data_IF_738800261434
#
_entry.id   IF_738800261434
#
_cell.length_a   1.000
_cell.length_b   1.000
_cell.length_c   1.000
_cell.angle_alpha   90.00
_cell.angle_beta   90.00
_cell.angle_gamma   90.00
#
_symmetry.space_group_name_H-M   'P 1'
#
loop_
_entity.id
_entity.type
_entity.pdbx_description
1 polymer ?
#
# COMPACT_ATOMS: atom_id res chain seq x y z
N UNK A 1 -28.32 -31.48 48.11
CA UNK A 1 -27.03 -31.04 48.06
C UNK A 1 -26.45 -31.33 46.97
N UNK A 2 -26.45 -32.57 46.08
CA UNK A 2 -25.49 -32.89 44.84
C UNK A 2 -25.86 -32.47 43.30
N UNK A 3 -26.89 -31.65 43.50
CA UNK A 3 -27.65 -31.45 42.30
C UNK A 3 -27.15 -30.01 42.04
N UNK A 4 -27.00 -29.03 43.24
CA UNK A 4 -26.48 -27.99 43.29
C UNK A 4 -24.92 -27.63 42.49
N UNK A 5 -24.25 -28.87 43.13
CA UNK A 5 -22.98 -28.52 42.89
C UNK A 5 -22.65 -29.42 41.86
N UNK A 6 -23.21 -30.13 40.85
CA UNK A 6 -23.22 -30.21 39.43
C UNK A 6 -23.89 -29.31 38.90
N UNK A 7 -24.67 -28.47 38.85
CA UNK A 7 -24.79 -26.96 38.14
C UNK A 7 -23.83 -26.04 37.84
N UNK A 8 -23.01 -25.59 39.68
CA UNK A 8 -22.00 -24.77 39.95
C UNK A 8 -20.90 -25.43 38.81
N UNK A 9 -20.74 -26.42 38.63
CA UNK A 9 -19.41 -27.00 37.73
C UNK A 9 -19.45 -27.21 36.54
N UNK A 10 -21.08 -27.25 35.84
CA UNK A 10 -21.00 -27.06 34.65
C UNK A 10 -21.00 -25.71 34.28
N UNK A 11 -21.06 -24.26 34.63
CA UNK A 11 -21.52 -23.66 34.94
C UNK A 11 -19.96 -22.69 34.61
N UNK A 12 -18.90 -23.43 35.11
CA UNK A 12 -17.71 -23.00 35.92
C UNK A 12 -16.89 -23.98 34.85
N UNK A 13 -17.12 -25.22 34.17
CA UNK A 13 -16.52 -25.49 32.39
C UNK A 13 -17.20 -24.52 31.28
N UNK A 14 -18.71 -24.04 31.32
CA UNK A 14 -18.71 -23.09 30.21
C UNK A 14 -18.00 -21.68 30.00
N UNK A 15 -17.34 -21.29 31.25
CA UNK A 15 -16.22 -19.78 31.47
C UNK A 15 -14.72 -20.47 31.08
N UNK A 16 -14.70 -21.60 31.07
CA UNK A 16 -12.94 -22.10 30.57
C UNK A 16 -13.25 -21.74 29.11
N UNK A 17 -14.23 -21.88 28.24
CA UNK A 17 -14.00 -22.12 26.22
C UNK A 17 -13.91 -20.56 26.27
N UNK A 18 -13.62 -19.37 26.56
CA UNK A 18 -13.18 -18.14 26.08
C UNK A 18 -12.11 -18.01 25.46
N UNK A 19 -12.00 -18.07 23.82
CA UNK A 19 -10.83 -18.26 23.57
C UNK A 19 -10.05 -16.53 23.92
N UNK A 20 -9.11 -16.59 24.28
CA UNK A 20 -8.36 -15.74 24.87
C UNK A 20 -7.67 -15.13 23.29
N UNK A 21 -8.48 -13.97 22.60
CA UNK A 21 -8.38 -13.98 20.80
C UNK A 21 -6.67 -12.39 22.05
N UNK A 22 -5.66 -13.36 20.95
CA UNK A 22 -4.46 -12.30 21.24
C UNK A 22 -5.02 -11.34 20.38
N UNK A 23 -4.61 -10.05 20.65
CA UNK A 23 -4.72 -9.01 20.03
C UNK A 23 -3.60 -9.01 18.69
N UNK A 24 -3.82 -9.07 17.16
CA UNK A 24 -2.77 -9.01 16.71
C UNK A 24 -1.93 -7.74 17.03
N UNK A 25 -0.90 -8.37 17.27
CA UNK A 25 0.30 -7.31 17.61
C UNK A 25 0.46 -6.40 15.89
N UNK A 26 0.05 -5.59 15.84
CA UNK A 26 -0.36 -4.72 14.41
C UNK A 26 1.42 -4.20 14.37
N UNK A 27 2.10 -5.30 13.26
CA UNK A 27 3.72 -4.89 13.32
C UNK A 27 3.85 -3.53 12.83
N UNK A 28 4.00 -2.48 13.44
CA UNK A 28 4.12 -0.94 13.27
C UNK A 28 4.98 -0.91 11.48
N UNK A 29 3.80 -0.89 10.46
CA UNK A 29 5.09 -0.61 9.62
C UNK A 29 5.78 0.47 9.47
N UNK A 30 7.09 0.56 9.41
CA UNK A 30 7.52 1.67 9.70
C UNK A 30 7.68 2.41 8.26
N UNK A 31 6.11 2.62 7.72
CA UNK A 31 6.09 3.26 6.02
C UNK A 31 6.20 4.75 6.30
N UNK A 32 7.15 5.06 5.50
CA UNK A 32 7.79 7.02 5.35
C UNK A 32 6.89 6.74 4.43
N UNK A 33 6.01 7.75 4.21
CA UNK A 33 5.00 8.70 2.83
C UNK A 33 5.79 9.82 2.13
N UNK A 34 6.60 10.13 1.47
CA UNK A 34 6.91 11.30 0.64
C UNK A 34 6.01 11.88 -0.35
N UNK A 35 5.81 13.30 -0.26
CA UNK A 35 5.47 13.64 -1.78
C UNK A 35 6.64 14.18 -2.52
N UNK A 36 6.46 13.30 -3.72
CA UNK A 36 7.42 13.08 -4.61
C UNK A 36 7.12 14.25 -6.22
N UNK A 37 5.68 14.50 -6.45
CA UNK A 37 5.09 15.50 -7.02
C UNK A 37 4.07 15.92 -6.93
N UNK A 38 3.87 17.28 -6.81
CA UNK A 38 2.61 18.15 -6.59
C UNK A 38 2.03 19.57 -6.99
N UNK A 39 0.89 19.25 -8.21
CA UNK A 39 0.60 20.26 -8.52
C UNK A 39 0.24 20.11 -10.23
N UNK A 40 0.42 19.17 -10.46
CA UNK A 40 0.88 18.56 -11.70
C UNK A 40 -0.47 17.84 -12.61
N UNK A 41 -1.18 18.21 -13.71
CA UNK A 41 -2.36 18.03 -15.03
C UNK A 41 -1.81 16.93 -15.13
N UNK A 42 -0.60 16.10 -15.15
CA UNK A 42 -0.28 14.88 -16.19
C UNK A 42 1.12 14.53 -15.45
N UNK A 43 1.63 13.39 -15.43
CA UNK A 43 2.71 12.68 -15.04
C UNK A 43 2.83 11.63 -16.11
N UNK A 44 4.28 11.01 -16.62
CA UNK A 44 4.31 10.26 -16.90
C UNK A 44 4.76 8.80 -16.11
N UNK A 45 4.21 7.63 -15.97
CA UNK A 45 4.20 6.69 -15.65
C UNK A 45 5.11 5.30 -15.88
N UNK A 46 6.32 4.71 -15.40
CA UNK A 46 6.26 3.16 -16.06
C UNK A 46 6.71 2.70 -15.09
N UNK A 47 5.98 1.44 -15.40
CA UNK A 47 6.47 -0.37 -14.63
C UNK A 47 7.35 -0.72 -15.35
N UNK A 48 7.71 -1.24 -14.82
CA UNK A 48 9.33 -2.18 -15.86
C UNK A 48 8.70 -3.90 -14.99
N UNK A 49 7.98 -4.04 -14.47
CA UNK A 49 7.65 -5.30 -13.61
C UNK A 49 6.35 -5.55 -13.59
N UNK A 50 5.69 -6.57 -13.12
CA UNK A 50 4.42 -6.87 -12.66
C UNK A 50 3.72 -5.91 -11.48
N UNK A 51 2.02 -5.66 -11.64
CA UNK A 51 1.93 -4.60 -11.48
C UNK A 51 0.57 -4.02 -10.71
N UNK A 52 0.16 -4.20 -9.80
CA UNK A 52 -1.57 -3.88 -9.72
C UNK A 52 -2.06 -2.45 -9.17
N UNK A 53 -2.81 -2.27 -9.91
CA UNK A 53 -3.81 -0.61 -9.51
C UNK A 53 -5.01 -0.88 -9.05
N UNK A 54 -5.12 -0.11 -7.80
CA UNK A 54 -5.89 -0.25 -6.65
C UNK A 54 -6.76 0.87 -6.61
N UNK A 55 -7.79 1.27 -6.28
CA UNK A 55 -8.76 1.93 -6.03
C UNK A 55 -7.70 2.66 -4.60
N UNK A 56 -7.52 4.20 -4.78
CA UNK A 56 -7.42 4.98 -3.29
C UNK A 56 -8.26 4.27 -2.15
N UNK A 57 -7.59 4.12 -0.89
CA UNK A 57 -7.96 3.79 0.74
C UNK A 57 -8.62 2.49 0.74
N UNK A 58 -8.78 1.58 -1.00
CA UNK A 58 -9.79 0.93 -0.50
C UNK A 58 -8.73 -0.64 -1.52
N UNK A 59 -8.73 -1.78 -1.36
CA UNK A 59 -8.07 -2.82 -1.44
C UNK A 59 -8.94 -3.93 -3.29
N UNK A 60 -9.52 -2.65 -3.56
CA UNK A 60 -10.58 -2.80 -4.88
C UNK A 60 -9.54 -2.79 -5.94
N UNK A 61 -9.13 -3.79 -6.66
CA UNK A 61 -8.45 -3.72 -8.01
C UNK A 61 -8.89 -3.10 -9.31
N UNK A 62 -8.16 -1.60 -9.72
CA UNK A 62 -9.00 -1.87 -10.77
C UNK A 62 -8.22 -1.98 -12.04
N UNK A 63 -7.17 -2.40 -11.84
CA UNK A 63 -6.28 -2.89 -13.16
C UNK A 63 -4.83 -3.86 -12.82
N UNK A 64 -4.66 -4.63 -13.55
CA UNK A 64 -3.23 -5.62 -13.13
C UNK A 64 -2.59 -6.00 -15.00
N UNK A 65 -0.82 -6.50 -14.66
CA UNK A 65 -0.20 -6.36 -16.00
C UNK A 65 1.10 -6.85 -15.51
N UNK A 66 1.94 -6.74 -16.45
CA UNK A 66 3.09 -7.33 -16.01
C UNK A 66 3.99 -6.15 -16.26
N UNK A 67 3.78 -4.76 -17.41
CA UNK A 67 4.54 -3.70 -17.92
C UNK A 67 3.82 -2.59 -18.06
N UNK A 68 4.32 -1.42 -17.71
CA UNK A 68 3.15 -0.13 -18.02
C UNK A 68 4.05 1.03 -18.27
N UNK A 69 3.68 1.53 -19.55
CA UNK A 69 4.61 3.02 -20.24
C UNK A 69 3.17 3.45 -20.68
N UNK A 70 2.86 4.63 -19.58
CA UNK A 70 1.80 5.52 -19.88
C UNK A 70 1.49 6.99 -19.20
N UNK A 71 0.87 7.51 -19.79
CA UNK A 71 0.61 8.90 -19.15
C UNK A 71 -0.88 8.60 -18.12
N UNK A 72 -0.64 8.97 -17.01
CA UNK A 72 -1.79 9.79 -15.61
C UNK A 72 -2.26 11.37 -16.35
N UNK A 73 -3.69 11.62 -16.27
CA UNK A 73 -4.07 12.58 -16.36
C UNK A 73 -5.54 12.96 -15.44
N UNK A 74 -5.37 14.34 -15.19
CA UNK A 74 -7.14 14.10 -14.41
C UNK A 74 -8.01 14.14 -15.68
N UNK A 75 -9.24 13.80 -15.35
CA UNK A 75 -10.57 13.89 -16.50
C UNK A 75 -11.72 14.76 -15.12
N UNK A 76 -12.35 15.14 -16.07
CA UNK A 76 -13.77 15.63 -15.35
C UNK A 76 -14.09 14.61 -14.11
N UNK A 77 -14.00 13.52 -14.56
CA UNK A 77 -14.86 12.29 -13.64
C UNK A 77 -14.12 11.29 -13.13
N UNK A 78 -12.01 11.25 -13.15
CA UNK A 78 -11.57 10.84 -12.18
C UNK A 78 -10.04 10.72 -12.95
N UNK A 79 -9.54 9.93 -13.31
CA UNK A 79 -8.05 9.43 -13.19
C UNK A 79 -8.02 8.66 -14.42
N UNK A 80 -7.13 9.55 -16.10
CA UNK A 80 -7.05 8.48 -17.09
C UNK A 80 -5.47 8.05 -17.08
N UNK A 81 -5.36 6.66 -16.94
CA UNK A 81 -4.70 6.05 -16.86
C UNK A 81 -4.39 5.50 -18.04
N UNK A 82 -3.58 6.11 -19.54
CA UNK A 82 -3.40 5.11 -20.30
C UNK A 82 -4.93 5.48 -20.90
N UNK A 83 -5.72 4.35 -21.50
CA UNK A 83 -7.02 4.68 -22.12
C UNK A 83 -7.97 4.06 -21.25
N UNK A 84 -7.55 3.78 -20.07
CA UNK A 84 -8.54 3.73 -18.78
C UNK A 84 -9.04 4.73 -17.64
N UNK A 85 -10.51 4.96 -18.04
CA UNK A 85 -10.89 6.29 -16.87
C UNK A 85 -10.75 5.46 -15.61
N UNK A 86 -10.30 5.57 -14.43
CA UNK A 86 -10.55 5.13 -13.21
C UNK A 86 -10.58 6.21 -11.97
N UNK A 87 -11.16 5.62 -10.89
CA UNK A 87 -11.28 6.27 -9.36
C UNK A 87 -11.18 7.93 -9.70
N UNK A 88 -12.57 8.19 -8.79
CA UNK A 88 -12.31 9.61 -8.68
C UNK A 88 -11.57 10.43 -8.03
N UNK A 89 -10.66 9.63 -6.97
CA UNK A 89 -10.14 10.62 -6.00
C UNK A 89 -8.46 9.96 -6.64
N UNK A 90 -8.10 9.21 -6.55
CA UNK A 90 -6.75 8.38 -6.72
C UNK A 90 -6.72 6.72 -6.60
N UNK A 91 -5.55 6.40 -6.80
CA UNK A 91 -5.17 5.15 -7.26
C UNK A 91 -3.78 4.74 -6.07
N UNK A 92 -3.52 3.43 -5.75
CA UNK A 92 -2.17 3.27 -5.60
C UNK A 92 -1.36 2.30 -6.81
N UNK A 93 -0.82 2.29 -6.93
CA UNK A 93 0.33 1.52 -7.56
C UNK A 93 0.89 0.64 -6.93
N UNK A 94 0.79 -1.01 -7.02
CA UNK A 94 1.88 -1.57 -6.39
C UNK A 94 2.54 -2.28 -7.26
N UNK A 95 3.73 -2.25 -7.09
CA UNK A 95 4.50 -3.35 -7.94
C UNK A 95 5.03 -4.97 -7.46
N UNK A 96 5.96 -5.73 -8.13
CA UNK A 96 6.61 -6.28 -7.47
C UNK A 96 7.31 -6.09 -6.25
N UNK A 97 7.89 -7.24 -5.27
CA UNK A 97 8.78 -6.54 -4.72
C UNK A 97 10.57 -5.87 -5.45
N UNK A 98 11.25 -4.99 -4.58
CA UNK A 98 12.30 -5.04 -4.86
C UNK A 98 12.14 -4.25 -6.58
N UNK A 99 10.82 -3.94 -7.44
CA UNK A 99 10.99 -3.60 -8.56
C UNK A 99 11.25 -2.02 -8.31
N UNK A 100 11.30 -1.25 -9.91
CA UNK A 100 11.40 0.10 -9.72
C UNK A 100 10.23 0.95 -10.77
N UNK A 101 9.42 1.81 -9.97
CA UNK A 101 8.88 2.77 -10.43
C UNK A 101 9.23 3.89 -11.08
N UNK A 102 8.83 4.49 -12.30
CA UNK A 102 9.32 5.46 -12.51
C UNK A 102 8.46 6.54 -12.92
N UNK A 103 8.14 7.98 -12.48
CA UNK A 103 7.45 9.18 -12.97
C UNK A 103 8.23 10.28 -12.71
N UNK A 104 7.82 10.77 -14.29
CA UNK A 104 8.19 11.52 -15.14
C UNK A 104 9.93 11.65 -15.15
N UNK A 105 10.34 10.02 -15.58
CA UNK A 105 11.59 9.72 -15.90
C UNK A 105 12.57 9.33 -14.43
N UNK A 106 12.37 9.81 -13.53
CA UNK A 106 12.49 9.88 -12.12
C UNK A 106 12.67 8.06 -11.60
N UNK A 107 13.36 7.76 -10.79
CA UNK A 107 13.41 5.92 -10.51
C UNK A 107 12.61 6.35 -8.67
N UNK A 108 11.73 5.23 -8.34
CA UNK A 108 11.35 5.42 -7.11
C UNK A 108 11.63 3.78 -6.82
N UNK A 109 11.13 3.50 -5.39
CA UNK A 109 10.83 2.32 -5.01
C UNK A 109 9.75 2.19 -3.96
N UNK A 110 9.25 1.07 -4.14
CA UNK A 110 8.26 1.15 -2.71
C UNK A 110 6.73 1.79 -3.58
N UNK A 111 5.65 1.27 -2.87
CA UNK A 111 3.99 1.81 -3.06
C UNK A 111 3.97 3.18 -3.90
N UNK A 112 3.31 3.59 -4.72
CA UNK A 112 2.79 4.53 -5.05
C UNK A 112 1.36 4.95 -5.51
N UNK A 113 1.19 6.21 -4.44
CA UNK A 113 0.13 6.42 -4.72
C UNK A 113 -0.13 7.94 -5.29
N UNK A 114 -0.86 8.08 -6.39
CA UNK A 114 -1.55 9.08 -6.99
C UNK A 114 -2.44 9.40 -6.67
N UNK A 115 -3.27 10.68 -6.13
CA UNK A 115 -3.82 11.43 -5.57
C UNK A 115 -4.47 13.02 -6.64
N UNK A 116 -5.93 12.89 -6.61
CA UNK A 116 -6.29 13.94 -7.59
C UNK A 116 -6.79 14.86 -6.14
N UNK A 117 -6.34 16.28 -6.41
CA UNK A 117 -6.91 17.09 -5.23
C UNK A 117 -7.82 17.78 -6.15
N UNK A 118 -8.50 18.67 -5.54
CA UNK A 118 -10.08 19.36 -5.17
C UNK A 118 -9.32 20.66 -6.15
N UNK A 119 -7.93 21.05 -6.48
CA UNK A 119 -7.84 21.75 -8.14
C UNK A 119 -7.49 21.12 -8.74
N UNK A 120 -8.01 20.35 -9.21
CA UNK A 120 -7.35 19.25 -10.23
C UNK A 120 -6.02 19.54 -10.72
N UNK A 121 -5.53 19.15 -9.40
CA UNK A 121 -4.25 19.06 -9.64
C UNK A 121 -3.47 17.35 -8.95
N UNK A 122 -2.46 16.80 -9.82
CA UNK A 122 -2.01 15.15 -9.15
C UNK A 122 -1.33 15.84 -7.98
N UNK A 123 -0.51 15.10 -6.74
CA UNK A 123 0.06 15.06 -6.09
C UNK A 123 0.61 13.57 -5.98
N UNK A 124 1.60 12.87 -6.02
CA UNK A 124 2.44 11.54 -6.31
C UNK A 124 3.44 11.45 -4.78
N UNK A 125 2.81 10.39 -4.44
CA UNK A 125 3.35 10.09 -2.82
C UNK A 125 4.05 8.60 -3.27
N UNK A 126 5.36 8.68 -2.37
CA UNK A 126 5.98 7.26 -2.24
C UNK A 126 5.92 6.52 -0.96
N UNK A 127 5.37 5.66 -1.41
CA UNK A 127 5.22 5.10 -0.04
C UNK A 127 6.49 4.19 0.02
N UNK A 128 7.43 4.31 1.18
CA UNK A 128 8.62 3.06 1.21
C UNK A 128 9.13 2.63 2.16
N UNK A 129 8.91 1.90 2.89
CA UNK A 129 9.27 0.79 3.93
C UNK A 129 11.07 0.69 4.33
N UNK A 130 11.41 1.62 5.57
CA UNK A 130 12.55 1.60 6.31
C UNK A 130 13.32 0.26 6.50
N UNK A 131 12.73 -0.97 6.75
CA UNK A 131 13.16 -1.78 6.99
C UNK A 131 14.38 -2.37 5.96
N UNK A 132 13.45 -1.93 4.62
CA UNK A 132 14.77 -2.60 3.77
C UNK A 132 15.36 -1.50 3.40
N UNK A 133 15.16 -0.21 3.99
CA UNK A 133 16.71 0.16 3.75
C UNK A 133 18.12 0.71 4.71
N UNK A 134 17.49 0.28 5.59
CA UNK A 134 18.75 -0.09 6.30
C UNK A 134 19.52 -0.78 6.32
N UNK A 135 18.73 -1.99 6.12
CA UNK A 135 19.77 -3.35 5.57
C UNK A 135 20.83 -3.14 4.23
N UNK A 136 20.37 -2.33 3.32
CA UNK A 136 21.12 -2.03 2.12
C UNK A 136 22.55 -1.11 2.74
N UNK A 137 22.50 -0.16 3.62
CA UNK A 137 23.61 0.67 4.08
C UNK A 137 24.54 -0.04 5.26
N UNK A 138 23.98 -1.34 5.84
CA UNK A 138 24.90 -2.21 6.97
C UNK A 138 25.94 -3.23 6.20
N UNK A 139 25.75 -3.56 5.03
CA UNK A 139 26.26 -4.80 4.48
C UNK A 139 27.34 -3.31 3.95
N UNK A 140 27.27 -2.14 3.50
CA UNK A 140 28.70 -2.11 2.65
C UNK A 140 29.43 -1.40 3.46
N UNK A 141 29.43 -1.70 4.87
CA UNK A 141 30.28 -1.40 6.29
C UNK A 141 31.29 -2.64 6.61
N UNK A 142 30.65 -3.45 6.34
CA UNK A 142 31.28 -4.95 6.55
C UNK A 142 32.33 -5.26 5.91
N UNK A 143 32.55 -4.90 4.87
CA UNK A 143 33.26 -5.60 3.62
C UNK A 143 34.69 -4.28 3.48
N UNK A 144 35.32 -4.16 4.37
CA UNK A 144 36.06 -3.09 4.54
C UNK A 144 37.15 -3.12 5.85
N UNK A 145 37.71 -4.45 5.65
CA UNK A 145 38.87 -5.01 7.31
C UNK A 145 39.66 -6.01 6.03
#
# INVERSE_FOLDING_TARGET
MKKALNFVLTVFLLFLSVPVSGVPVEKSSNLIRVCVIDGKDRIGLILKSAYKVYEINSDRALMEGNRLHTDIAITKSGLLIGKKEVSPYGVKVKTAKDSTTYIDGRRFRGDIDIIRKDDLKLTVVNNVDLEDRLVSKKTERVTAI
#
